data_IF_791211452328
#
_entry.id   IF_791211452328
#
_cell.length_a   1.000
_cell.length_b   1.000
_cell.length_c   1.000
_cell.angle_alpha   90.00
_cell.angle_beta   90.00
_cell.angle_gamma   90.00
#
_symmetry.space_group_name_H-M   'P 1'
#
loop_
_entity.id
_entity.type
_entity.pdbx_description
1 polymer ?
#
# COMPACT_ATOMS: atom_id res chain seq x y z
N UNK A 1 -3.54 -6.10 -10.38
CA UNK A 1 -1.95 -4.73 -10.52
C UNK A 1 -0.78 -5.71 -10.38
N UNK A 2 0.39 -5.06 -10.50
CA UNK A 2 1.14 -6.35 -10.51
C UNK A 2 1.53 -6.59 -8.90
N UNK A 3 1.81 -7.40 -9.02
CA UNK A 3 2.34 -8.44 -7.50
C UNK A 3 3.78 -7.59 -6.95
N UNK A 4 3.66 -6.74 -6.28
CA UNK A 4 5.03 -5.84 -5.89
C UNK A 4 5.75 -7.09 -4.91
N UNK A 5 6.71 -7.68 -5.03
CA UNK A 5 7.17 -8.41 -4.07
C UNK A 5 7.53 -7.15 -2.53
N UNK A 6 6.20 -7.23 -1.97
CA UNK A 6 6.90 -6.21 -0.50
C UNK A 6 7.88 -6.59 0.55
N UNK A 7 8.60 -5.82 0.28
CA UNK A 7 9.79 -6.02 1.14
C UNK A 7 9.35 -5.96 2.95
N UNK A 8 9.22 -6.73 3.34
CA UNK A 8 8.47 -6.27 5.02
C UNK A 8 8.23 -7.59 5.53
N UNK A 9 9.55 -7.78 5.70
CA UNK A 9 9.61 -9.21 6.70
C UNK A 9 9.09 -8.54 8.21
N UNK A 10 8.05 -9.63 9.20
CA UNK A 10 7.85 -8.93 10.21
C UNK A 10 8.99 -9.79 10.84
N UNK A 11 9.81 -8.60 11.77
CA UNK A 11 11.17 -9.51 12.01
C UNK A 11 11.35 -10.48 12.44
N UNK A 12 12.28 -11.32 12.37
CA UNK A 12 12.47 -12.96 13.19
C UNK A 12 11.99 -12.80 14.50
N UNK A 13 12.49 -11.67 15.32
CA UNK A 13 12.37 -12.15 16.95
C UNK A 13 10.14 -11.82 17.34
N UNK A 14 9.99 -10.83 16.09
CA UNK A 14 8.43 -10.76 16.63
C UNK A 14 7.41 -12.44 15.87
N UNK A 15 8.32 -12.82 14.64
CA UNK A 15 7.73 -14.35 14.15
C UNK A 15 8.06 -15.24 15.30
N UNK A 16 9.13 -14.64 16.19
CA UNK A 16 9.39 -16.42 16.97
C UNK A 16 8.70 -15.68 18.08
N UNK A 17 8.40 -14.72 18.95
CA UNK A 17 7.74 -14.28 19.99
C UNK A 17 5.96 -14.97 19.74
N UNK A 18 5.45 -14.57 18.24
CA UNK A 18 4.26 -15.04 18.30
C UNK A 18 4.03 -16.32 17.71
N UNK A 19 5.32 -16.92 17.53
CA UNK A 19 5.29 -18.74 16.80
C UNK A 19 4.11 -19.64 17.35
N UNK A 20 3.87 -19.92 18.46
CA UNK A 20 2.90 -20.74 18.63
C UNK A 20 2.30 -20.01 20.33
N UNK A 21 0.68 -20.73 20.35
CA UNK A 21 -0.42 -20.28 21.61
C UNK A 21 0.82 -20.06 22.97
N UNK A 22 1.56 -21.41 23.27
CA UNK A 22 1.90 -21.32 24.20
C UNK A 22 3.38 -19.76 24.43
N UNK A 23 3.67 -19.40 23.78
CA UNK A 23 5.05 -17.98 23.51
C UNK A 23 3.59 -16.87 23.36
N UNK A 24 2.47 -16.64 22.63
CA UNK A 24 1.53 -16.29 22.50
C UNK A 24 0.58 -15.95 23.91
N UNK A 25 0.91 -16.51 25.15
CA UNK A 25 0.33 -16.64 26.00
C UNK A 25 1.32 -15.93 27.36
N UNK A 26 2.58 -15.57 26.81
CA UNK A 26 3.36 -14.79 27.93
C UNK A 26 2.92 -13.67 27.64
N UNK A 27 2.50 -12.86 26.59
CA UNK A 27 2.24 -11.32 26.43
C UNK A 27 0.64 -10.78 27.12
N UNK A 28 0.32 -9.54 27.11
CA UNK A 28 -1.17 -9.32 27.43
C UNK A 28 -2.16 -9.60 26.50
N UNK A 29 -3.22 -9.48 27.19
CA UNK A 29 -4.54 -10.01 26.10
C UNK A 29 -4.83 -8.78 25.21
N UNK A 30 -4.20 -7.35 25.50
CA UNK A 30 -4.26 -6.01 24.60
C UNK A 30 -3.48 -6.13 23.21
N UNK A 31 -2.72 -7.49 23.51
CA UNK A 31 -1.68 -7.39 22.13
C UNK A 31 -2.23 -8.27 21.01
N UNK A 32 -3.36 -8.88 20.95
CA UNK A 32 -4.28 -9.56 20.32
C UNK A 32 -5.38 -9.23 20.03
N UNK A 33 -6.05 -8.70 18.19
CA UNK A 33 -7.21 -8.59 18.19
C UNK A 33 -8.57 -9.44 18.81
N UNK A 34 -8.27 -10.88 18.76
CA UNK A 34 -9.26 -11.10 19.37
C UNK A 34 -8.74 -12.78 20.22
N UNK A 35 -9.49 -12.87 21.53
CA UNK A 35 -8.78 -13.96 22.23
C UNK A 35 -9.96 -15.48 22.56
N UNK A 36 -9.98 -16.04 22.28
CA UNK A 36 -10.84 -17.20 21.85
C UNK A 36 -11.47 -17.57 23.06
N UNK A 37 -13.01 -18.29 22.87
CA UNK A 37 -13.81 -18.79 24.13
C UNK A 37 -12.12 -19.95 24.71
N UNK A 38 -11.59 -20.19 24.28
CA UNK A 38 -10.15 -21.55 24.08
C UNK A 38 -9.07 -20.75 25.01
N UNK A 39 -8.87 -19.70 25.05
CA UNK A 39 -7.96 -18.98 25.31
C UNK A 39 -7.08 -18.73 24.49
N UNK A 40 -7.27 -19.20 23.32
CA UNK A 40 -6.36 -18.65 21.57
C UNK A 40 -5.95 -17.45 21.80
N UNK A 41 -4.76 -16.70 21.61
CA UNK A 41 -4.47 -15.54 20.84
C UNK A 41 -4.23 -15.69 19.68
N UNK A 42 -4.82 -14.63 18.82
CA UNK A 42 -4.99 -14.66 17.18
C UNK A 42 -5.19 -13.10 17.17
N UNK A 43 -4.35 -12.90 16.18
CA UNK A 43 -3.75 -11.95 15.50
C UNK A 43 -3.34 -10.75 15.93
N UNK A 44 -1.82 -10.59 16.50
CA UNK A 44 -0.82 -10.08 17.17
C UNK A 44 -0.63 -8.43 16.26
N UNK A 45 -1.20 -7.90 17.55
CA UNK A 45 -0.66 -6.40 16.55
C UNK A 45 0.57 -5.37 17.38
N UNK A 46 0.92 -5.72 17.98
CA UNK A 46 2.24 -5.32 18.87
C UNK A 46 3.09 -5.38 18.96
N UNK A 47 4.39 -5.00 19.29
CA UNK A 47 5.99 -5.54 19.05
C UNK A 47 5.88 -5.94 20.44
N UNK A 48 6.54 -6.64 20.69
CA UNK A 48 6.78 -7.67 21.54
C UNK A 48 7.59 -7.35 22.89
N UNK A 49 8.44 -6.40 21.56
CA UNK A 49 9.72 -5.81 22.97
C UNK A 49 9.59 -4.26 23.19
N UNK A 50 8.66 -3.36 22.86
CA UNK A 50 8.33 -2.25 22.86
C UNK A 50 6.55 -2.10 23.09
N UNK A 51 5.95 -3.14 22.80
CA UNK A 51 4.95 -2.68 23.08
C UNK A 51 3.86 -1.67 22.56
N UNK A 52 4.65 -1.12 21.44
CA UNK A 52 4.29 -0.33 20.54
C UNK A 52 3.01 -1.05 19.29
N UNK A 53 2.03 -0.43 18.76
CA UNK A 53 1.83 -1.13 17.18
C UNK A 53 2.71 -1.16 16.51
N UNK A 54 2.76 -2.62 15.80
CA UNK A 54 3.52 -2.22 14.57
C UNK A 54 2.85 -2.76 13.36
N UNK A 55 2.89 -2.20 12.34
CA UNK A 55 2.38 -1.92 10.85
C UNK A 55 2.32 -3.38 10.34
N UNK A 56 3.43 -3.75 10.48
CA UNK A 56 3.19 -5.09 9.79
C UNK A 56 2.46 -6.39 9.79
N UNK A 57 2.06 -6.25 11.94
CA UNK A 57 1.63 -7.47 12.66
C UNK A 57 -0.11 -6.69 12.12
N UNK A 58 -0.06 -5.27 12.15
CA UNK A 58 -2.03 -4.92 11.93
C UNK A 58 -2.17 -5.33 10.01
N UNK A 59 -1.65 -5.31 9.21
CA UNK A 59 -1.69 -5.39 7.94
C UNK A 59 -1.93 -7.32 7.53
N UNK A 60 -1.00 -8.02 8.53
CA UNK A 60 -1.14 -9.49 8.67
C UNK A 60 -2.60 -9.52 9.14
N UNK A 61 -3.12 -9.04 10.48
CA UNK A 61 -3.91 -9.14 10.94
C UNK A 61 -5.37 -9.02 9.68
N UNK A 62 -5.39 -7.81 9.37
CA UNK A 62 -6.38 -7.66 8.41
C UNK A 62 -6.55 -8.43 7.19
N UNK A 63 -5.30 -8.81 6.45
CA UNK A 63 -5.05 -9.93 5.35
C UNK A 63 -5.23 -11.12 5.75
N UNK A 64 -5.39 -11.46 7.53
CA UNK A 64 -5.74 -13.09 7.57
C UNK A 64 -7.15 -12.99 7.99
N UNK A 65 -8.04 -11.94 8.40
CA UNK A 65 -9.13 -11.71 8.97
C UNK A 65 -9.87 -11.91 8.15
N UNK A 66 -9.51 -10.83 6.62
CA UNK A 66 -10.42 -10.88 5.50
C UNK A 66 -10.51 -12.29 4.89
N UNK A 67 -9.26 -13.12 4.54
CA UNK A 67 -9.27 -14.66 4.17
C UNK A 67 -10.50 -15.62 5.21
N UNK A 68 -10.00 -15.35 6.23
CA UNK A 68 -10.83 -16.33 7.00
C UNK A 68 -12.23 -15.63 8.18
N UNK A 69 -12.41 -14.75 7.40
CA UNK A 69 -13.97 -14.07 7.57
C UNK A 69 -14.25 -13.33 8.97
N UNK A 70 -13.50 -13.11 9.41
CA UNK A 70 -13.03 -12.42 10.57
C UNK A 70 -13.63 -11.06 10.70
N UNK A 71 -14.88 -10.70 10.93
CA UNK A 71 -15.71 -9.45 10.10
C UNK A 71 -15.31 -8.44 11.49
N UNK A 72 -15.61 -8.67 12.23
CA UNK A 72 -14.85 -8.01 13.44
C UNK A 72 -13.69 -7.86 13.59
N UNK A 73 -12.86 -9.07 13.87
CA UNK A 73 -11.08 -8.46 13.39
C UNK A 73 -11.09 -7.80 12.54
N UNK A 74 -11.35 -8.28 11.05
CA UNK A 74 -11.22 -7.12 9.91
C UNK A 74 -11.29 -5.67 10.14
N UNK A 75 -12.39 -4.81 10.75
CA UNK A 75 -12.89 -3.84 11.27
C UNK A 75 -11.79 -3.42 11.95
N UNK A 76 -11.49 -3.92 13.14
CA UNK A 76 -10.62 -3.52 14.46
C UNK A 76 -9.14 -3.53 13.94
N UNK A 77 -8.74 -4.49 13.31
CA UNK A 77 -7.39 -3.79 11.93
C UNK A 77 -7.57 -2.81 11.37
N UNK A 78 -8.52 -3.14 10.61
CA UNK A 78 -8.73 -1.30 9.89
C UNK A 78 -8.56 -0.42 10.63
N UNK A 79 -9.34 0.16 11.49
CA UNK A 79 -9.32 1.19 12.44
C UNK A 79 -7.94 1.51 12.79
N UNK A 80 -7.36 0.31 13.40
CA UNK A 80 -5.96 0.64 13.99
C UNK A 80 -4.93 0.77 12.60
N UNK A 81 -5.17 0.36 11.82
CA UNK A 81 -4.28 0.62 10.81
C UNK A 81 -4.35 1.79 10.21
N UNK A 82 -5.75 2.77 10.01
CA UNK A 82 -5.74 3.86 9.52
C UNK A 82 -5.43 4.87 10.60
N UNK A 83 -5.61 4.68 11.83
CA UNK A 83 -4.74 5.01 13.33
C UNK A 83 -3.30 5.17 13.02
N UNK A 84 -3.00 4.33 13.04
CA UNK A 84 -1.54 4.51 13.57
C UNK A 84 -0.13 4.21 12.72
N UNK A 85 -0.95 3.91 10.65
CA UNK A 85 0.01 3.18 9.95
C UNK A 85 -0.21 3.86 8.93
N UNK A 86 -1.35 4.16 8.57
CA UNK A 86 -1.94 5.25 7.53
C UNK A 86 -1.37 6.36 8.05
N UNK A 87 0.18 6.61 7.24
CA UNK A 87 0.30 7.85 7.02
C UNK A 87 -0.35 8.78 5.88
N UNK A 88 -0.56 9.95 5.78
CA UNK A 88 -1.00 10.45 4.88
C UNK A 88 0.11 10.78 3.77
N UNK A 89 -0.45 9.91 2.88
CA UNK A 89 1.03 9.71 1.69
C UNK A 89 1.09 11.38 1.07
N UNK A 90 2.12 11.68 1.58
CA UNK A 90 2.74 13.04 1.16
C UNK A 90 3.77 12.51 0.08
N UNK A 91 3.45 11.81 -1.33
CA UNK A 91 3.68 11.95 -1.92
C UNK A 91 2.64 11.51 -2.99
N UNK A 92 2.22 12.93 -3.81
CA UNK A 92 2.75 12.82 -5.47
C UNK A 92 2.93 14.05 -5.74
N UNK A 93 4.09 13.96 -6.42
CA UNK A 93 4.63 15.06 -7.27
C UNK A 93 3.81 15.29 -8.10
N UNK A 94 2.60 16.30 -8.49
CA UNK A 94 1.97 16.29 -9.14
C UNK A 94 2.37 17.20 -10.20
N UNK A 95 2.50 17.29 -11.38
CA UNK A 95 2.41 18.12 -12.51
C UNK A 95 0.78 17.93 -13.51
N UNK A 96 0.20 19.29 -12.81
CA UNK A 96 -0.87 19.32 -14.16
C UNK A 96 -0.77 20.16 -14.58
N UNK A 97 -0.66 20.02 -16.13
CA UNK A 97 -0.56 20.55 -17.30
C UNK A 97 -2.08 20.76 -18.52
N UNK A 98 -3.07 21.29 -18.03
CA UNK A 98 -4.69 20.95 -18.47
C UNK A 98 -4.85 19.75 -18.41
N UNK A 99 -5.76 18.73 -19.03
CA UNK A 99 -6.13 17.55 -18.74
C UNK A 99 -5.24 16.51 -18.14
N UNK A 100 -3.40 17.02 -17.99
CA UNK A 100 -2.64 16.08 -17.96
C UNK A 100 -1.92 16.08 -16.47
N UNK A 101 -2.19 14.78 -15.86
CA UNK A 101 -1.64 14.89 -14.84
C UNK A 101 -0.17 13.36 -15.31
N UNK A 102 0.91 14.13 -14.76
CA UNK A 102 2.15 13.72 -13.95
C UNK A 102 2.21 12.69 -12.46
N UNK A 103 2.26 11.64 -12.10
CA UNK A 103 2.97 11.73 -10.85
C UNK A 103 3.50 10.41 -10.97
N UNK A 104 4.31 10.40 -9.51
CA UNK A 104 5.19 9.02 -9.47
C UNK A 104 3.89 8.06 -8.28
N UNK A 105 3.94 7.05 -9.27
CA UNK A 105 3.19 5.74 -8.98
C UNK A 105 4.21 5.01 -7.34
N UNK A 106 5.58 4.78 -7.78
CA UNK A 106 6.19 4.48 -6.18
C UNK A 106 7.82 4.79 -7.19
N UNK A 107 8.44 5.11 -5.64
CA UNK A 107 9.62 5.99 -5.15
C UNK A 107 10.16 4.55 -4.67
N UNK A 108 11.36 4.66 -5.35
CA UNK A 108 12.61 3.55 -4.53
C UNK A 108 13.44 3.93 -3.70
N UNK A 109 13.10 3.27 -2.03
CA UNK A 109 13.83 3.88 -1.05
C UNK A 109 13.01 4.56 -0.04
N UNK A 110 12.01 5.02 -0.80
CA UNK A 110 10.38 5.77 -0.13
C UNK A 110 9.13 4.97 0.28
N UNK A 111 8.99 5.34 1.29
CA UNK A 111 7.62 4.83 1.98
C UNK A 111 6.36 5.65 1.21
N UNK A 112 5.89 4.70 0.60
CA UNK A 112 4.47 4.90 0.22
C UNK A 112 3.35 4.69 1.05
N UNK A 113 1.99 4.96 0.45
CA UNK A 113 1.21 5.59 1.41
C UNK A 113 0.17 4.02 2.56
N UNK A 114 1.08 3.24 2.06
CA UNK A 114 0.33 2.03 3.17
C UNK A 114 2.60 2.36 3.91
N UNK A 115 3.13 2.84 3.60
CA UNK A 115 4.29 2.85 4.36
C UNK A 115 5.12 2.01 3.98
N UNK A 116 5.46 0.97 2.93
CA UNK A 116 5.90 0.10 2.03
C UNK A 116 6.99 0.89 1.37
N UNK A 117 8.58 0.36 1.84
CA UNK A 117 9.25 0.65 1.03
C UNK A 117 9.80 -0.34 -0.16
N UNK A 118 10.24 0.17 -1.00
CA UNK A 118 10.25 -0.93 -2.47
C UNK A 118 11.88 -0.87 -2.45
N UNK A 119 12.37 -1.75 -3.38
CA UNK A 119 13.80 -1.31 -4.07
C UNK A 119 13.54 -1.05 -5.24
N UNK A 120 14.54 -0.70 -6.61
CA UNK A 120 14.30 0.02 -7.40
C UNK A 120 13.40 -1.48 -7.99
N UNK A 121 14.57 -2.25 -8.26
CA UNK A 121 14.14 -3.87 -8.91
C UNK A 121 12.89 -3.77 -9.04
N UNK A 122 12.11 -3.92 -8.09
CA UNK A 122 10.73 -4.54 -7.25
C UNK A 122 9.69 -3.36 -8.15
N UNK A 123 10.43 -1.81 -8.05
CA UNK A 123 9.74 -0.89 -8.53
C UNK A 123 9.72 -0.89 -10.47
N UNK A 124 10.88 -1.46 -10.67
CA UNK A 124 11.21 -1.62 -12.04
C UNK A 124 9.74 -2.63 -12.33
N UNK A 125 10.12 -4.02 -11.97
CA UNK A 125 9.25 -5.40 -12.50
C UNK A 125 7.74 -5.04 -12.34
N UNK A 126 7.08 -3.96 -11.17
CA UNK A 126 5.90 -4.35 -10.81
C UNK A 126 5.30 -2.47 -11.76
N UNK A 127 6.33 -1.79 -12.49
CA UNK A 127 6.02 -0.86 -13.99
C UNK A 127 5.82 -1.71 -15.23
N UNK A 128 6.66 -2.73 -15.82
CA UNK A 128 6.76 -3.39 -16.22
C UNK A 128 5.68 -4.80 -16.75
N UNK A 129 5.24 -5.28 -15.60
CA UNK A 129 4.12 -5.99 -15.61
C UNK A 129 2.76 -5.44 -15.66
N UNK A 130 2.58 -4.25 -14.95
CA UNK A 130 1.62 -2.78 -15.37
C UNK A 130 1.48 -2.63 -16.29
N UNK A 131 2.45 -2.35 -17.46
CA UNK A 131 2.63 -2.03 -18.74
C UNK A 131 2.34 -3.52 -19.65
N UNK A 132 2.33 -4.68 -19.11
CA UNK A 132 2.37 -5.51 -20.30
C UNK A 132 1.16 -6.49 -19.40
N UNK A 133 0.30 -6.30 -18.46
CA UNK A 133 -0.35 -7.12 -18.36
C UNK A 133 -1.64 -6.05 -17.65
N UNK A 134 -1.68 -4.74 -17.29
CA UNK A 134 -2.69 -4.18 -17.14
C UNK A 134 -3.19 -2.94 -17.78
N UNK A 135 -2.04 -1.73 -17.55
CA UNK A 135 -2.41 -0.45 -18.80
C UNK A 135 -4.04 -0.13 -18.71
N UNK A 136 -4.66 -0.65 -17.11
CA UNK A 136 -6.01 0.59 -16.95
C UNK A 136 -5.96 0.97 -15.41
N UNK A 137 -6.59 1.31 -14.72
CA UNK A 137 -6.57 2.01 -13.42
C UNK A 137 -7.96 1.84 -12.80
N UNK A 138 -7.89 2.15 -11.61
CA UNK A 138 -9.44 1.94 -11.21
C UNK A 138 -9.31 2.71 -9.88
N UNK A 139 -10.33 3.93 -9.96
CA UNK A 139 -10.83 5.01 -9.11
C UNK A 139 -11.24 4.33 -7.16
N UNK A 140 -10.04 4.17 -6.32
CA UNK A 140 -10.20 4.27 -5.16
C UNK A 140 -9.76 2.66 -4.94
N UNK A 141 -9.11 1.81 -5.59
CA UNK A 141 -9.64 0.44 -5.65
C UNK A 141 -10.59 -0.40 -5.85
N UNK A 142 -11.54 0.38 -6.20
CA UNK A 142 -12.82 -0.02 -6.31
C UNK A 142 -13.77 -0.20 -7.30
N UNK A 143 -13.26 1.15 -8.10
CA UNK A 143 -14.28 1.53 -9.40
C UNK A 143 -13.46 1.49 -10.56
N UNK A 144 -13.56 0.23 -11.69
CA UNK A 144 -13.09 0.93 -12.81
C UNK A 144 -13.07 1.97 -14.01
N UNK A 145 -12.05 2.48 -13.98
CA UNK A 145 -12.22 4.06 -15.29
C UNK A 145 -12.15 3.31 -16.39
N UNK A 146 -13.00 3.41 -17.33
CA UNK A 146 -12.86 3.44 -18.83
C UNK A 146 -11.82 4.46 -20.07
N UNK A 147 -11.80 4.05 -20.95
CA UNK A 147 -10.92 4.96 -21.55
C UNK A 147 -11.64 6.09 -21.97
N UNK A 148 -12.90 6.34 -21.82
CA UNK A 148 -13.75 7.43 -22.20
C UNK A 148 -13.54 8.08 -20.78
N UNK A 149 -13.04 7.74 -19.75
CA UNK A 149 -12.85 9.12 -18.39
C UNK A 149 -11.26 9.38 -18.50
N UNK A 150 -9.87 8.11 -18.54
CA UNK A 150 -8.74 8.59 -18.55
C UNK A 150 -8.53 7.84 -19.47
N UNK A 151 -7.03 8.33 -19.58
CA UNK A 151 -5.96 7.93 -20.71
C UNK A 151 -5.08 7.24 -20.03
N UNK A 152 -4.20 6.44 -20.11
CA UNK A 152 -2.94 6.30 -20.14
C UNK A 152 -1.73 6.65 -21.07
N UNK A 153 -1.32 7.80 -21.19
CA UNK A 153 -0.11 8.15 -22.21
C UNK A 153 1.58 7.92 -21.80
N UNK A 154 1.65 7.58 -20.59
CA UNK A 154 3.44 7.13 -20.49
C UNK A 154 2.77 6.56 -18.85
N UNK A 155 3.98 5.53 -19.55
CA UNK A 155 4.45 4.91 -17.59
C UNK A 155 5.76 4.11 -18.33
N UNK A 156 6.46 4.63 -17.21
CA UNK A 156 8.02 4.50 -17.11
C UNK A 156 8.56 4.11 -15.82
N UNK A 157 9.85 3.94 -15.76
CA UNK A 157 10.99 4.01 -15.05
C UNK A 157 11.80 5.02 -15.42
N UNK A 158 12.13 5.91 -14.50
CA UNK A 158 13.52 6.87 -14.52
C UNK A 158 14.85 6.27 -14.83
N UNK A 159 15.38 6.72 -16.00
CA UNK A 159 16.77 6.38 -16.25
C UNK A 159 17.60 6.85 -15.24
N UNK A 160 17.26 8.09 -14.78
CA UNK A 160 18.24 8.95 -13.77
C UNK A 160 17.56 9.60 -13.08
N UNK A 161 18.12 10.08 -11.85
CA UNK A 161 17.44 10.89 -11.05
C UNK A 161 16.86 12.33 -12.03
N UNK A 162 15.47 12.24 -11.34
CA UNK A 162 14.71 13.65 -12.17
C UNK A 162 14.09 14.56 -11.23
N UNK A 163 13.97 15.73 -11.60
CA UNK A 163 13.01 16.78 -10.84
C UNK A 163 11.72 17.02 -11.38
N UNK A 164 11.14 16.24 -10.72
CA UNK A 164 9.56 16.95 -11.08
C UNK A 164 8.79 18.30 -10.24
N UNK A 165 8.37 19.08 -10.50
CA UNK A 165 8.10 20.14 -9.44
C UNK A 165 9.15 20.58 -8.79
N UNK A 166 8.86 20.75 -7.88
CA UNK A 166 9.90 21.07 -6.34
C UNK A 166 10.54 19.55 -6.12
N UNK A 167 10.12 18.57 -6.27
CA UNK A 167 10.39 17.20 -5.61
C UNK A 167 11.64 16.41 -6.36
N UNK A 168 12.86 16.60 -6.00
CA UNK A 168 13.51 15.26 -6.48
C UNK A 168 13.40 14.39 -6.54
N UNK A 169 13.14 13.21 -7.57
CA UNK A 169 13.09 11.79 -7.47
C UNK A 169 14.39 11.25 -7.68
N UNK A 170 14.69 10.04 -7.43
CA UNK A 170 15.83 9.33 -7.47
C UNK A 170 15.63 8.24 -8.80
N UNK A 171 16.73 7.75 -9.41
CA UNK A 171 16.34 7.15 -10.38
C UNK A 171 16.02 5.87 -10.17
N UNK A 172 14.87 5.28 -10.97
CA UNK A 172 13.80 3.91 -11.02
C UNK A 172 12.82 4.18 -10.65
N UNK A 173 12.38 5.68 -10.37
CA UNK A 173 11.45 5.99 -9.83
C UNK A 173 10.16 5.92 -11.11
N UNK A 174 8.93 4.69 -10.65
CA UNK A 174 8.12 4.67 -11.95
C UNK A 174 6.84 6.04 -11.69
N UNK A 175 6.62 6.66 -12.88
CA UNK A 175 5.98 7.61 -13.06
C UNK A 175 5.23 7.44 -14.35
N UNK A 176 3.92 7.80 -13.87
CA UNK A 176 2.82 7.54 -14.95
C UNK A 176 2.67 8.86 -15.45
N UNK A 177 1.89 9.26 -16.38
CA UNK A 177 1.20 10.26 -17.23
C UNK A 177 -0.44 10.03 -17.61
N UNK A 178 -1.07 10.64 -17.24
CA UNK A 178 -2.75 10.29 -17.35
C UNK A 178 -2.98 11.46 -17.81
N UNK A 179 -4.43 10.92 -18.96
CA UNK A 179 -5.32 12.13 -19.31
C UNK A 179 -6.39 11.76 -19.05
N UNK A 180 -7.00 12.97 -18.18
CA UNK A 180 -8.10 13.07 -17.85
C UNK A 180 -9.34 13.70 -18.04
N UNK A 181 -10.23 12.89 -18.69
CA UNK A 181 -11.19 13.27 -19.84
C UNK A 181 -12.88 13.83 -19.11
N UNK A 182 -13.16 12.50 -17.84
CA UNK A 182 -13.94 13.42 -16.88
C UNK A 182 -13.60 14.46 -16.10
N UNK A 183 -14.80 15.04 -16.33
CA UNK A 183 -14.79 16.22 -15.35
C UNK A 183 -15.02 16.36 -14.01
N UNK A 184 -16.19 15.22 -13.41
CA UNK A 184 -15.95 15.32 -12.01
C UNK A 184 -14.30 15.07 -11.60
N UNK A 185 -13.59 14.07 -12.05
CA UNK A 185 -12.19 13.33 -11.70
C UNK A 185 -11.49 14.83 -11.92
N UNK A 186 -11.74 15.70 -12.37
CA UNK A 186 -10.56 16.92 -12.72
C UNK A 186 -10.62 17.54 -11.67
N UNK A 187 -12.55 18.11 -11.16
CA UNK A 187 -12.84 18.69 -10.02
C UNK A 187 -12.43 18.21 -9.19
N UNK A 188 -12.36 16.91 -8.48
CA UNK A 188 -12.06 16.56 -7.61
C UNK A 188 -10.44 16.39 -7.50
N UNK A 189 -9.61 16.49 -8.53
CA UNK A 189 -7.97 16.74 -8.67
C UNK A 189 -8.10 18.41 -7.81
N UNK A 190 -8.45 19.00 -8.87
CA UNK A 190 -8.46 20.43 -8.62
C UNK A 190 -8.90 20.59 -7.02
N UNK A 191 -10.05 20.33 -6.61
CA UNK A 191 -10.09 20.29 -5.09
C UNK A 191 -9.16 19.52 -4.16
N UNK A 192 -8.21 18.72 -4.56
CA UNK A 192 -7.06 18.34 -3.62
C UNK A 192 -8.19 17.09 -3.30
N UNK A 193 -8.92 16.71 -3.60
CA UNK A 193 -9.26 15.01 -3.43
C UNK A 193 -8.92 14.03 -3.59
N UNK A 194 -7.98 14.19 -4.64
CA UNK A 194 -7.23 13.09 -5.45
C UNK A 194 -6.06 13.82 -5.56
N UNK A 195 -5.43 13.26 -4.51
CA UNK A 195 -3.94 14.00 -4.23
C UNK A 195 -2.97 13.11 -4.84
N UNK A 196 -3.37 11.73 -5.20
CA UNK A 196 -2.18 11.56 -6.68
C UNK A 196 -2.53 9.57 -6.68
N UNK A 197 -1.62 9.05 -7.01
CA UNK A 197 -1.61 7.49 -7.54
C UNK A 197 -1.24 6.52 -6.34
N UNK A 198 -1.69 5.36 -6.65
CA UNK A 198 -1.63 4.52 -5.62
C UNK A 198 -1.63 2.87 -5.98
N UNK A 199 -0.83 2.12 -5.60
CA UNK A 199 -1.08 0.22 -6.71
C UNK A 199 -1.97 -0.19 -5.48
N UNK A 200 -3.38 -1.13 -5.83
CA UNK A 200 -3.90 -1.75 -5.03
C UNK A 200 -3.48 -3.22 -5.50
N UNK A 201 -2.86 -3.91 -4.71
CA UNK A 201 -2.39 -5.11 -4.80
C UNK A 201 -2.96 -5.99 -3.79
N UNK A 202 -3.14 -7.25 -4.52
CA UNK A 202 -3.88 -8.41 -3.56
C UNK A 202 -2.57 -9.50 -3.34
N UNK A 203 -2.22 -10.34 -2.45
CA UNK A 203 -1.12 -11.03 -2.35
C UNK A 203 -2.27 -12.56 -2.68
N UNK A 204 -1.65 -13.20 -3.93
CA UNK A 204 -1.87 -14.76 -3.63
C UNK A 204 -0.43 -15.06 -2.99
N UNK A 205 -0.65 -16.16 -1.66
CA UNK A 205 0.36 -16.73 -1.10
C UNK A 205 0.78 -18.33 -2.08
N UNK A 206 1.59 -18.27 -2.70
CA UNK A 206 2.05 -19.85 -3.50
C UNK A 206 2.08 -20.97 -2.46
N UNK A 207 1.16 -22.10 -2.68
CA UNK A 207 0.67 -23.04 -2.20
C UNK A 207 2.07 -24.12 -2.06
#
# INVERSE_FOLDING_TARGET
>A
MPNVIRSREIPEYIREAYLTQKRRREYPRSYFLLVTPEGERKFPVRDPKTGAYHCGLIRAALTRAGQYKYAQVEEKARNLYQRYCAKKAEFVTKEVKGEMILGAVLVPGAQDADGDVFTKEAVCEACWDYNCNFGWTLYRHGVPLGKDKVQLIESYVTPAPVKIGDEELPEGTWLQRWKILDEGLRKEIAEGNIVGFSIGGWVELES
#
